data_IF_437857013509
#
_entry.id   IF_437857013509
#
_cell.length_a   1.000
_cell.length_b   1.000
_cell.length_c   1.000
_cell.angle_alpha   90.00
_cell.angle_beta   90.00
_cell.angle_gamma   90.00
#
_symmetry.space_group_name_H-M   'P 1'
#
loop_
_entity.id
_entity.type
_entity.pdbx_description
1 polymer ?
#
# COMPACT_ATOMS: atom_id res chain seq x y z
N UNK A 1 -8.44 75.29 13.25
CA UNK A 1 -9.72 75.31 12.24
C UNK A 1 -8.39 74.67 11.58
N UNK A 2 -8.68 73.13 10.45
CA UNK A 2 -8.24 72.62 9.40
C UNK A 2 -6.66 72.68 9.49
N UNK A 3 -6.57 71.18 9.48
CA UNK A 3 -6.22 69.99 8.33
C UNK A 3 -5.25 70.49 6.94
N UNK A 4 -4.49 69.86 6.75
CA UNK A 4 -4.17 68.74 6.39
C UNK A 4 -2.65 68.24 6.01
N UNK A 5 -1.84 66.69 6.08
CA UNK A 5 -0.91 65.79 5.34
C UNK A 5 0.28 66.51 4.54
N UNK A 6 1.03 65.95 4.42
CA UNK A 6 2.02 65.67 3.64
C UNK A 6 3.20 64.09 4.27
N UNK A 7 3.33 63.17 3.64
CA UNK A 7 3.85 62.22 3.25
C UNK A 7 5.62 61.93 3.11
N UNK A 8 6.02 60.83 3.60
CA UNK A 8 7.04 60.28 3.52
C UNK A 8 7.55 59.09 2.32
N UNK A 9 8.24 59.05 1.48
CA UNK A 9 8.80 58.44 0.32
C UNK A 9 10.01 57.98 0.61
N UNK A 10 10.47 56.64 -0.14
CA UNK A 10 11.81 56.20 -0.32
C UNK A 10 12.06 55.24 0.74
N UNK A 11 13.34 54.64 0.46
CA UNK A 11 13.67 53.77 -0.92
C UNK A 11 14.36 52.22 -0.60
N UNK A 12 14.08 51.55 -1.41
CA UNK A 12 15.03 50.34 -2.02
C UNK A 12 16.10 49.25 -1.22
N UNK A 13 14.98 48.02 -1.74
CA UNK A 13 15.13 47.01 -2.12
C UNK A 13 16.48 46.03 -2.08
N UNK A 14 16.03 44.94 -1.90
CA UNK A 14 16.80 43.81 -2.38
C UNK A 14 15.99 42.47 -2.48
N UNK A 15 16.00 41.44 -3.85
CA UNK A 15 15.49 40.71 -4.48
C UNK A 15 15.36 38.91 -3.56
N UNK A 16 14.36 38.37 -3.59
CA UNK A 16 14.67 37.37 -4.78
C UNK A 16 13.14 36.81 -4.35
N UNK A 17 13.23 36.04 -5.92
CA UNK A 17 11.79 35.84 -6.17
C UNK A 17 12.04 33.78 -5.94
N UNK A 18 10.48 33.47 -5.72
CA UNK A 18 10.01 32.07 -5.77
C UNK A 18 10.89 30.69 -5.43
N UNK A 19 10.19 30.44 -4.68
CA UNK A 19 9.46 28.84 -4.45
C UNK A 19 8.60 28.52 -3.43
N UNK A 20 6.88 28.31 -4.39
CA UNK A 20 5.59 28.52 -3.79
C UNK A 20 5.69 27.36 -3.47
N UNK A 21 6.47 25.98 -2.73
CA UNK A 21 5.56 24.76 -2.23
C UNK A 21 4.14 24.92 -1.29
N UNK A 22 3.13 24.34 -1.76
CA UNK A 22 1.95 24.67 -1.64
C UNK A 22 1.65 23.37 -0.23
N UNK A 23 2.18 23.88 0.67
CA UNK A 23 2.25 22.88 2.12
C UNK A 23 0.73 23.18 2.48
N UNK A 24 -0.07 22.49 2.89
CA UNK A 24 -1.60 22.53 3.24
C UNK A 24 -1.41 23.01 4.41
N UNK A 25 -2.19 24.00 5.18
CA UNK A 25 -2.23 24.87 6.04
C UNK A 25 -3.52 24.28 7.13
N UNK A 26 -2.90 24.19 8.57
CA UNK A 26 -3.90 23.68 9.44
C UNK A 26 -4.52 25.17 10.27
N UNK A 27 -5.71 24.79 10.60
CA UNK A 27 -6.28 26.44 11.43
C UNK A 27 -6.52 26.05 12.58
N UNK A 28 -5.92 26.02 13.87
CA UNK A 28 -6.40 25.94 14.92
C UNK A 28 -6.39 26.71 15.42
N UNK A 29 -8.12 27.28 16.22
CA UNK A 29 -8.48 27.63 17.19
C UNK A 29 -8.80 27.42 18.48
N UNK A 30 -7.91 27.88 19.44
CA UNK A 30 -8.00 27.60 21.31
C UNK A 30 -8.70 28.97 21.41
N UNK A 31 -9.51 29.06 22.21
CA UNK A 31 -10.59 30.09 22.99
C UNK A 31 -10.75 29.37 24.32
N UNK A 32 -9.67 30.21 25.32
CA UNK A 32 -10.33 30.00 26.77
C UNK A 32 -11.18 31.29 27.07
N UNK A 33 -12.16 30.80 27.56
CA UNK A 33 -12.92 31.27 28.64
C UNK A 33 -13.57 30.15 29.84
N UNK A 34 -13.51 31.01 31.08
CA UNK A 34 -14.11 30.29 32.60
C UNK A 34 -15.06 30.78 32.73
N UNK A 35 -16.15 30.15 33.20
CA UNK A 35 -17.44 30.87 33.84
C UNK A 35 -17.46 32.33 34.91
N UNK A 36 -17.45 33.16 35.33
CA UNK A 36 -18.16 33.60 36.37
C UNK A 36 -19.22 33.82 36.45
N UNK A 37 -19.58 33.12 37.96
CA UNK A 37 -20.91 32.72 38.51
C UNK A 37 -21.47 34.26 38.99
N UNK A 38 -22.60 34.28 38.48
CA UNK A 38 -23.75 35.27 38.87
C UNK A 38 -24.78 34.89 39.77
N UNK A 39 -24.95 35.70 40.72
CA UNK A 39 -25.40 35.85 42.27
C UNK A 39 -27.02 35.94 41.66
N UNK A 40 -28.13 35.77 42.36
CA UNK A 40 -29.32 35.76 42.14
C UNK A 40 -29.91 37.28 41.84
N UNK A 41 -30.89 37.29 41.21
CA UNK A 41 -31.15 38.58 40.27
C UNK A 41 -32.36 38.76 40.82
N UNK A 42 -31.97 40.08 41.99
CA UNK A 42 -33.89 40.50 42.84
C UNK A 42 -34.05 41.82 42.05
N UNK A 43 -34.87 41.82 41.47
CA UNK A 43 -36.00 42.62 41.45
C UNK A 43 -36.31 43.69 42.52
N UNK A 44 -37.46 44.96 42.30
CA UNK A 44 -37.37 45.90 42.95
C UNK A 44 -38.58 45.66 43.12
N UNK A 45 -38.48 45.93 44.97
CA UNK A 45 -39.28 45.69 46.27
C UNK A 45 -39.47 43.95 46.31
N UNK A 46 -38.24 43.83 46.75
CA UNK A 46 -37.67 42.49 47.70
C UNK A 46 -38.57 41.09 47.31
N UNK A 47 -39.28 41.25 46.10
CA UNK A 47 -40.51 40.04 45.42
C UNK A 47 -39.70 38.76 44.80
N UNK A 48 -39.49 37.92 45.16
CA UNK A 48 -38.70 36.56 45.05
C UNK A 48 -39.65 36.02 43.91
N UNK A 49 -38.51 36.83 42.74
CA UNK A 49 -39.31 36.11 41.02
C UNK A 49 -39.15 34.81 40.91
N UNK A 50 -40.43 34.25 41.29
CA UNK A 50 -41.10 33.15 40.97
C UNK A 50 -40.98 32.66 39.34
N UNK A 51 -39.62 32.31 38.77
CA UNK A 51 -39.27 32.05 37.60
C UNK A 51 -40.41 30.95 36.83
N UNK A 52 -41.03 31.73 36.18
CA UNK A 52 -42.42 31.46 35.41
C UNK A 52 -41.37 30.02 34.21
N UNK A 53 -42.08 28.65 34.56
CA UNK A 53 -41.32 27.96 33.97
C UNK A 53 -42.33 28.16 32.46
N UNK A 54 -41.52 28.92 31.55
CA UNK A 54 -42.40 29.03 30.34
C UNK A 54 -42.14 27.70 29.76
N UNK A 55 -43.23 27.16 29.09
CA UNK A 55 -43.06 25.88 28.70
C UNK A 55 -42.06 25.38 27.25
N UNK A 56 -41.72 26.64 26.56
CA UNK A 56 -40.63 27.03 25.32
C UNK A 56 -39.29 26.81 26.52
N UNK A 57 -39.43 26.84 26.95
CA UNK A 57 -37.86 26.86 28.44
C UNK A 57 -37.53 25.24 28.29
N UNK A 58 -38.53 24.84 28.82
CA UNK A 58 -38.78 22.71 29.22
C UNK A 58 -38.41 22.52 28.07
N UNK A 59 -39.04 22.72 27.05
CA UNK A 59 -39.01 21.97 25.34
C UNK A 59 -37.55 21.98 25.33
N UNK A 60 -36.95 23.39 24.90
CA UNK A 60 -35.27 22.97 24.51
C UNK A 60 -34.54 22.47 25.44
N UNK A 61 -34.65 22.62 26.54
CA UNK A 61 -34.36 21.65 27.87
C UNK A 61 -34.15 19.71 27.36
N UNK A 62 -35.82 19.75 27.16
CA UNK A 62 -35.82 18.53 26.92
C UNK A 62 -35.20 17.74 25.30
N UNK A 63 -35.13 18.68 24.57
CA UNK A 63 -34.54 18.06 23.19
C UNK A 63 -32.96 18.40 23.30
N UNK A 64 -32.30 19.39 24.04
CA UNK A 64 -30.74 19.18 24.58
C UNK A 64 -30.49 18.02 25.59
N UNK A 65 -31.21 17.30 26.31
CA UNK A 65 -31.09 16.30 26.81
C UNK A 65 -31.18 15.01 26.08
N UNK A 66 -32.21 14.84 25.22
CA UNK A 66 -32.21 14.23 24.17
C UNK A 66 -31.01 14.19 23.25
N UNK A 67 -31.01 15.46 22.75
CA UNK A 67 -29.74 14.98 21.65
C UNK A 67 -28.39 14.54 22.56
N UNK A 68 -28.19 14.76 23.51
CA UNK A 68 -27.26 14.55 24.46
C UNK A 68 -27.27 13.03 24.32
N UNK A 69 -28.75 12.67 25.12
CA UNK A 69 -28.75 10.67 25.32
C UNK A 69 -28.13 10.14 23.90
N UNK A 70 -29.01 11.14 22.71
CA UNK A 70 -28.69 10.11 21.58
C UNK A 70 -27.11 10.31 21.21
N UNK A 71 -26.23 11.11 21.18
CA UNK A 71 -24.72 11.04 21.34
C UNK A 71 -24.58 10.04 22.50
N UNK A 72 -24.57 10.00 23.26
CA UNK A 72 -24.10 9.14 24.56
C UNK A 72 -24.34 7.87 24.15
N UNK A 73 -25.51 7.49 23.14
CA UNK A 73 -26.32 6.36 22.86
C UNK A 73 -25.56 5.56 21.49
N UNK A 74 -25.00 7.00 20.73
CA UNK A 74 -24.48 6.56 19.30
C UNK A 74 -23.14 6.40 19.61
N UNK A 75 -22.38 6.75 21.08
CA UNK A 75 -20.91 6.33 21.15
C UNK A 75 -20.91 5.08 21.75
N UNK A 76 -21.81 4.66 22.97
CA UNK A 76 -22.33 3.26 22.97
C UNK A 76 -22.74 2.68 22.01
N UNK A 77 -23.16 2.60 20.97
CA UNK A 77 -23.58 1.60 19.82
C UNK A 77 -21.69 1.58 18.97
N UNK A 78 -21.35 2.98 18.93
CA UNK A 78 -20.18 2.45 18.62
C UNK A 78 -19.27 1.70 19.29
N UNK A 79 -19.08 1.91 20.82
CA UNK A 79 -18.31 1.08 21.64
C UNK A 79 -18.26 -0.28 21.80
N UNK A 80 -19.94 -0.36 21.68
CA UNK A 80 -20.05 -1.95 21.58
C UNK A 80 -20.08 -2.42 20.19
N UNK A 81 -20.10 -1.74 19.54
CA UNK A 81 -19.49 -2.34 17.62
C UNK A 81 -17.86 -2.36 17.76
N UNK A 82 -17.30 -2.02 18.39
CA UNK A 82 -15.86 -1.20 18.54
C UNK A 82 -15.13 -2.41 20.18
N UNK A 83 -16.02 -3.19 21.23
CA UNK A 83 -15.81 -3.98 22.08
C UNK A 83 -17.19 -5.46 21.90
N UNK A 84 -16.79 -5.70 20.22
CA UNK A 84 -17.06 -7.27 20.08
C UNK A 84 -15.62 -7.79 20.44
N UNK A 85 -15.32 -8.42 21.36
CA UNK A 85 -13.94 -8.91 21.47
C UNK A 85 -13.46 -9.52 20.00
N UNK A 86 -12.07 -8.68 19.71
CA UNK A 86 -11.42 -9.33 19.18
C UNK A 86 -10.36 -10.51 19.95
N UNK A 87 -11.41 -11.12 20.28
CA UNK A 87 -10.64 -12.54 20.73
C UNK A 87 -10.12 -12.82 19.02
N UNK A 88 -8.95 -13.43 19.07
CA UNK A 88 -8.34 -13.85 18.19
C UNK A 88 -9.59 -15.37 17.95
N UNK A 89 -10.63 -15.47 17.22
CA UNK A 89 -10.92 -16.50 16.53
C UNK A 89 -9.64 -17.91 16.24
N UNK A 90 -9.27 -18.11 17.13
CA UNK A 90 -9.41 -19.79 16.66
C UNK A 90 -10.56 -20.20 15.99
N UNK A 91 -11.18 -19.75 15.24
CA UNK A 91 -11.37 -20.65 14.20
C UNK A 91 -10.51 -21.68 13.73
N UNK A 92 -10.48 -22.79 14.22
CA UNK A 92 -9.87 -23.53 14.04
C UNK A 92 -10.61 -23.37 12.14
N UNK A 93 -10.09 -23.04 11.06
CA UNK A 93 -10.65 -23.17 10.39
C UNK A 93 -10.10 -24.21 9.60
N UNK A 94 -10.95 -25.39 9.12
CA UNK A 94 -11.06 -26.45 8.12
C UNK A 94 -9.89 -26.24 7.71
N UNK A 95 -8.54 -27.28 8.45
CA UNK A 95 -7.18 -27.40 8.04
C UNK A 95 -6.65 -26.47 6.64
N UNK A 96 -6.52 -24.99 6.76
CA UNK A 96 -5.85 -24.80 5.41
C UNK A 96 -4.58 -25.00 5.48
N UNK A 97 -4.38 -25.77 4.19
CA UNK A 97 -2.62 -26.46 3.70
C UNK A 97 -1.74 -25.13 3.81
N UNK A 98 -0.84 -25.59 4.89
CA UNK A 98 0.34 -24.56 5.02
C UNK A 98 1.04 -24.95 4.17
N UNK A 99 1.13 -23.96 2.78
CA UNK A 99 1.66 -24.04 1.99
C UNK A 99 3.50 -23.65 1.86
N UNK A 100 4.14 -23.03 3.09
CA UNK A 100 5.19 -22.92 3.42
C UNK A 100 5.86 -23.69 4.84
N UNK A 101 4.85 -25.00 4.76
CA UNK A 101 5.30 -25.99 5.48
C UNK A 101 6.63 -26.10 5.42
N UNK A 102 6.92 -26.39 4.15
CA UNK A 102 8.40 -27.06 3.84
C UNK A 102 9.55 -25.80 3.21
N UNK A 103 9.01 -24.89 4.02
CA UNK A 103 10.28 -23.97 3.58
C UNK A 103 11.07 -23.95 5.10
N UNK A 104 12.56 -23.55 4.44
CA UNK A 104 13.92 -23.76 5.73
C UNK A 104 13.90 -22.33 6.08
N UNK A 105 13.49 -22.21 7.59
CA UNK A 105 13.03 -21.47 8.67
C UNK A 105 11.64 -20.93 8.81
N UNK A 106 10.56 -21.94 8.52
CA UNK A 106 9.60 -21.63 9.00
C UNK A 106 9.17 -21.37 10.64
N UNK A 107 9.57 -22.81 11.12
CA UNK A 107 9.04 -22.32 12.75
C UNK A 107 10.29 -21.26 13.06
N UNK A 108 11.30 -21.12 12.81
CA UNK A 108 11.99 -20.23 13.03
C UNK A 108 11.26 -18.56 13.18
N UNK A 109 11.18 -18.11 11.91
CA UNK A 109 10.78 -17.42 11.53
C UNK A 109 9.21 -16.69 11.99
N UNK A 110 8.54 -17.84 12.57
CA UNK A 110 6.96 -17.97 12.81
C UNK A 110 6.02 -17.77 11.66
N UNK A 111 6.13 -18.22 10.52
CA UNK A 111 5.06 -17.14 9.33
C UNK A 111 4.83 -18.58 8.83
N UNK A 112 3.53 -18.67 8.33
CA UNK A 112 2.73 -19.39 7.82
C UNK A 112 1.71 -18.96 6.28
N UNK A 113 1.46 -19.69 6.00
CA UNK A 113 0.29 -19.53 4.39
C UNK A 113 -0.39 -18.60 5.21
N UNK A 114 -1.86 -19.50 5.94
CA UNK A 114 -2.48 -18.89 6.85
C UNK A 114 -2.68 -17.36 6.95
N UNK A 115 -1.01 -17.39 7.59
CA UNK A 115 -1.22 -15.79 8.12
C UNK A 115 -0.68 -14.78 7.14
N UNK A 116 -0.40 -14.99 5.31
CA UNK A 116 -0.46 -14.32 4.72
C UNK A 116 -1.53 -14.11 3.71
N UNK A 117 -2.32 -15.44 3.51
CA UNK A 117 -3.53 -15.84 2.49
C UNK A 117 -4.42 -16.45 3.18
N UNK A 118 -5.85 -15.96 3.20
CA UNK A 118 -6.73 -16.69 3.49
C UNK A 118 -7.56 -17.26 2.03
N UNK A 119 -7.46 -18.55 1.77
CA UNK A 119 -8.17 -19.18 0.40
C UNK A 119 -9.37 -19.28 0.81
N UNK A 120 -10.32 -18.26 -0.21
CA UNK A 120 -12.04 -18.94 -0.18
C UNK A 120 -12.43 -20.26 -0.13
N UNK A 121 -13.70 -20.56 0.69
CA UNK A 121 -14.15 -21.71 0.77
C UNK A 121 -14.88 -22.11 -0.57
N UNK A 122 -15.24 -20.87 -1.40
CA UNK A 122 -15.82 -21.32 -3.11
C UNK A 122 -15.36 -21.23 -3.77
N UNK A 123 -13.53 -21.31 -3.80
CA UNK A 123 -12.77 -21.49 -4.62
C UNK A 123 -13.08 -20.76 -5.85
N UNK A 124 -13.54 -19.22 -6.12
CA UNK A 124 -13.64 -18.47 -7.56
C UNK A 124 -12.79 -18.08 -7.90
N UNK A 125 -11.81 -18.08 -8.05
CA UNK A 125 -10.29 -17.83 -8.38
C UNK A 125 -10.63 -16.49 -9.75
N UNK A 126 -10.08 -15.78 -10.31
CA UNK A 126 -10.52 -14.23 -11.36
C UNK A 126 -10.07 -15.15 -12.30
N UNK A 127 -10.71 -14.94 -13.26
CA UNK A 127 -10.88 -15.70 -14.51
C UNK A 127 -10.41 -14.59 -15.97
N UNK A 128 -10.35 -13.29 -15.49
CA UNK A 128 -9.54 -12.61 -16.72
C UNK A 128 -8.60 -11.42 -15.39
N UNK A 129 -7.36 -11.02 -16.19
CA UNK A 129 -6.82 -10.46 -16.04
C UNK A 129 -6.83 -8.81 -15.09
N UNK A 130 -8.22 -8.30 -15.76
CA UNK A 130 -8.50 -7.22 -15.48
C UNK A 130 -9.56 -7.21 -13.71
N UNK A 131 -9.67 -8.48 -14.00
CA UNK A 131 -10.87 -9.31 -12.51
C UNK A 131 -9.55 -9.13 -11.60
N UNK A 132 -8.27 -9.92 -12.02
CA UNK A 132 -7.52 -9.84 -10.78
C UNK A 132 -6.90 -8.98 -10.48
N UNK A 133 -6.37 -8.20 -11.33
CA UNK A 133 -5.77 -6.96 -10.76
C UNK A 133 -6.31 -5.69 -9.85
N UNK A 134 -8.22 -6.04 -10.44
CA UNK A 134 -8.95 -5.06 -9.79
C UNK A 134 -8.93 -5.50 -8.02
N UNK A 135 -9.37 -7.03 -7.86
CA UNK A 135 -9.74 -7.74 -6.88
C UNK A 135 -8.53 -7.45 -6.08
N UNK A 136 -7.59 -7.85 -6.30
CA UNK A 136 -5.91 -7.80 -5.24
C UNK A 136 -5.31 -6.09 -5.02
N UNK A 137 -5.98 -5.33 -5.89
CA UNK A 137 -5.72 -3.80 -5.73
C UNK A 137 -6.85 -2.94 -4.80
N UNK A 138 -8.15 -3.65 -4.87
CA UNK A 138 -9.32 -3.15 -3.87
C UNK A 138 -9.31 -4.38 -2.82
N UNK A 139 -8.50 -5.28 -2.58
CA UNK A 139 -8.75 -5.95 -1.15
C UNK A 139 -8.32 -5.06 -0.11
N UNK A 140 -8.18 -5.61 0.74
CA UNK A 140 -7.47 -5.30 2.04
C UNK A 140 -7.39 -6.40 3.78
N UNK A 141 -7.16 -5.76 4.58
CA UNK A 141 -6.42 -6.36 5.68
C UNK A 141 -7.86 -6.44 6.84
N UNK A 142 -8.43 -7.39 7.44
CA UNK A 142 -9.43 -7.17 8.35
C UNK A 142 -8.89 -7.45 9.93
N UNK A 143 -7.85 -6.18 10.46
CA UNK A 143 -7.40 -6.35 12.14
C UNK A 143 -5.81 -6.43 11.32
N UNK A 144 -5.21 -5.24 12.41
CA UNK A 144 -4.15 -4.98 12.32
C UNK A 144 -3.21 -6.32 12.13
N UNK A 145 -2.45 -6.32 10.99
CA UNK A 145 -1.44 -7.43 10.71
C UNK A 145 -1.64 -8.90 10.28
N UNK A 146 -3.59 -8.65 10.40
CA UNK A 146 -4.14 -9.83 9.54
C UNK A 146 -3.96 -10.23 8.48
N UNK A 147 -4.30 -11.66 7.95
CA UNK A 147 -3.91 -12.14 6.37
C UNK A 147 -4.65 -11.16 5.34
N UNK A 148 -3.56 -11.25 4.08
CA UNK A 148 -4.46 -9.70 3.13
C UNK A 148 -6.07 -11.22 2.49
N UNK A 149 -6.80 -10.17 2.65
CA UNK A 149 -8.27 -10.74 1.62
C UNK A 149 -8.41 -9.90 0.49
N UNK A 150 -8.65 -10.35 -0.70
CA UNK A 150 -9.20 -9.50 -1.93
C UNK A 150 -10.74 -9.21 -2.02
N UNK A 151 -10.46 -8.33 -2.25
CA UNK A 151 -12.30 -7.82 -2.60
C UNK A 151 -12.72 -8.84 -2.81
N UNK A 152 -13.55 -10.27 -2.67
CA UNK A 152 -13.98 -10.98 -3.72
C UNK A 152 -14.20 -11.57 -2.13
N UNK A 153 -13.28 -12.21 -1.18
CA UNK A 153 -13.64 -13.15 -0.03
C UNK A 153 -14.40 -12.04 1.12
N UNK A 154 -14.65 -10.69 0.54
CA UNK A 154 -15.47 -10.32 1.95
C UNK A 154 -16.91 -10.77 1.64
N UNK A 155 -17.28 -11.94 1.93
CA UNK A 155 -18.61 -12.53 2.66
C UNK A 155 -19.66 -12.19 3.34
N UNK A 156 -18.77 -10.92 4.00
CA UNK A 156 -19.95 -10.11 4.59
C UNK A 156 -20.76 -9.11 3.89
N UNK A 157 -21.26 -9.11 3.01
CA UNK A 157 -22.07 -7.74 2.30
C UNK A 157 -22.41 -6.58 3.60
N UNK A 158 -21.20 -5.78 3.46
CA UNK A 158 -22.13 -4.29 4.11
C UNK A 158 -22.24 -3.83 3.25
N UNK A 159 -23.60 -3.11 2.86
CA UNK A 159 -24.36 -2.17 2.32
C UNK A 159 -24.49 -0.81 2.83
N UNK A 160 -22.48 -0.51 2.76
CA UNK A 160 -22.64 1.22 3.24
C UNK A 160 -21.84 1.53 2.22
N UNK A 161 -21.82 1.79 0.85
CA UNK A 161 -21.67 3.37 0.18
C UNK A 161 -22.75 4.43 0.75
N UNK A 162 -22.35 5.33 1.41
CA UNK A 162 -22.37 6.65 2.25
C UNK A 162 -22.94 7.53 0.35
N UNK A 163 -24.26 7.49 0.41
CA UNK A 163 -24.76 8.27 -0.31
C UNK A 163 -24.94 9.48 0.36
N UNK A 164 -24.06 10.10 -0.01
CA UNK A 164 -23.99 11.68 0.55
C UNK A 164 -25.35 12.42 0.12
N UNK A 165 -26.60 12.76 0.85
CA UNK A 165 -27.44 12.74 0.47
C UNK A 165 -27.41 14.38 -0.17
N UNK A 166 -27.39 14.85 -1.06
CA UNK A 166 -27.93 15.83 -1.61
C UNK A 166 -29.37 15.87 -2.13
N UNK A 167 -30.20 16.57 -1.46
CA UNK A 167 -31.34 17.29 -1.31
C UNK A 167 -32.24 16.45 -2.73
N UNK A 168 -33.71 16.20 -2.40
CA UNK A 168 -34.72 16.32 -2.79
C UNK A 168 -34.95 16.74 -4.09
N UNK A 169 -35.32 15.37 -5.09
CA UNK A 169 -36.76 15.99 -5.23
C UNK A 169 -37.19 14.29 -6.62
N UNK A 170 -38.03 14.05 -6.00
CA UNK A 170 -38.79 12.55 -6.88
C UNK A 170 -38.54 12.63 -8.17
N UNK A 171 -37.90 11.60 -9.03
CA UNK A 171 -37.72 11.60 -10.47
C UNK A 171 -37.59 9.90 -10.46
N UNK A 172 -39.43 9.50 -10.53
CA UNK A 172 -39.41 7.81 -10.75
C UNK A 172 -38.99 8.32 -12.20
N UNK A 173 -37.58 7.48 -12.15
CA UNK A 173 -37.39 6.96 -14.27
C UNK A 173 -37.06 5.35 -13.87
N UNK A 174 -37.50 4.54 -14.40
CA UNK A 174 -37.26 3.21 -14.78
C UNK A 174 -35.95 3.05 -15.61
N UNK A 175 -35.01 2.46 -15.06
CA UNK A 175 -33.92 2.41 -15.61
C UNK A 175 -33.46 0.60 -14.98
N UNK A 176 -33.52 -0.46 -15.93
CA UNK A 176 -33.57 -1.57 -15.37
C UNK A 176 -32.22 -1.64 -14.94
N UNK A 177 -32.47 -1.79 -13.22
CA UNK A 177 -31.06 -2.27 -12.28
C UNK A 177 -30.34 -3.73 -12.93
N UNK A 178 -29.62 -3.36 -13.70
CA UNK A 178 -28.32 -4.29 -14.05
C UNK A 178 -27.53 -4.19 -12.80
N UNK A 179 -28.08 -5.35 -11.56
CA UNK A 179 -27.86 -5.32 -10.36
C UNK A 179 -26.21 -6.28 -10.76
N UNK A 180 -25.52 -5.60 -11.63
CA UNK A 180 -23.94 -6.46 -11.09
C UNK A 180 -23.55 -6.40 -9.72
N UNK A 181 -24.41 -7.68 -9.28
CA UNK A 181 -23.66 -8.32 -8.29
C UNK A 181 -22.09 -8.83 -8.33
N UNK A 182 -20.71 -7.87 -8.44
CA UNK A 182 -19.91 -8.24 -8.36
C UNK A 182 -19.75 -9.09 -7.38
N UNK A 183 -19.75 -10.54 -8.03
CA UNK A 183 -19.16 -11.53 -7.22
C UNK A 183 -17.63 -11.23 -7.53
N UNK A 184 -16.91 -11.06 -6.43
CA UNK A 184 -15.70 -10.93 -6.11
C UNK A 184 -14.73 -11.76 -6.18
N UNK A 185 -14.03 -11.97 -6.91
CA UNK A 185 -13.04 -12.92 -7.09
C UNK A 185 -11.48 -13.10 -6.59
N UNK A 186 -11.03 -14.11 -6.65
CA UNK A 186 -9.49 -14.53 -5.49
C UNK A 186 -7.87 -14.45 -6.33
N UNK A 187 -7.37 -14.25 -6.09
CA UNK A 187 -5.91 -14.39 -6.33
C UNK A 187 -5.67 -15.90 -6.31
N UNK A 188 -4.73 -16.62 -6.43
CA UNK A 188 -4.23 -17.86 -6.08
C UNK A 188 -2.97 -17.75 -5.38
N UNK A 189 -2.18 -18.71 -4.33
CA UNK A 189 -1.29 -19.29 -3.47
C UNK A 189 -0.62 -19.99 -4.69
N UNK A 190 0.47 -19.46 -4.93
CA UNK A 190 0.94 -20.76 -6.39
C UNK A 190 2.19 -21.26 -5.09
N UNK A 191 2.40 -22.93 -5.68
CA UNK A 191 3.53 -23.42 -5.06
C UNK A 191 4.98 -22.91 -5.43
N UNK A 192 5.90 -23.46 -5.34
CA UNK A 192 7.58 -23.09 -5.67
C UNK A 192 6.91 -23.75 -7.10
N UNK A 193 6.79 -24.66 -7.50
CA UNK A 193 6.88 -25.50 -8.74
C UNK A 193 5.37 -24.87 -9.45
N UNK A 194 4.44 -24.36 -9.14
CA UNK A 194 4.22 -23.49 -10.24
C UNK A 194 4.37 -22.45 -10.27
N UNK A 195 5.24 -21.66 -9.64
CA UNK A 195 5.82 -20.39 -9.81
C UNK A 195 6.79 -20.31 -10.79
N UNK A 196 7.88 -21.59 -10.82
CA UNK A 196 8.78 -21.97 -11.70
C UNK A 196 8.34 -22.40 -13.19
N UNK A 197 6.45 -22.86 -13.62
CA UNK A 197 6.15 -22.96 -14.70
C UNK A 197 5.99 -21.79 -15.33
N UNK A 198 5.09 -20.80 -14.38
CA UNK A 198 5.09 -19.56 -14.80
C UNK A 198 6.13 -18.76 -15.55
N UNK A 199 7.04 -18.89 -14.26
CA UNK A 199 8.59 -18.01 -15.11
C UNK A 199 8.87 -18.44 -16.59
N UNK A 200 8.73 -20.33 -16.80
CA UNK A 200 9.42 -20.32 -17.77
C UNK A 200 8.57 -20.22 -19.18
N UNK A 201 7.61 -19.42 -19.09
CA UNK A 201 6.99 -18.67 -20.30
C UNK A 201 7.39 -17.21 -20.53
N UNK A 202 8.53 -16.52 -19.72
CA UNK A 202 9.37 -15.28 -19.98
C UNK A 202 10.81 -16.26 -20.49
N UNK A 203 11.36 -14.98 -21.34
CA UNK A 203 12.85 -14.67 -21.15
C UNK A 203 13.68 -14.24 -20.48
N UNK A 204 12.53 -13.30 -19.58
CA UNK A 204 13.26 -12.99 -18.27
C UNK A 204 12.51 -12.35 -17.55
N UNK A 205 12.52 -11.28 -16.15
CA UNK A 205 11.44 -10.68 -15.91
C UNK A 205 12.09 -9.34 -14.92
N UNK A 206 12.25 -8.29 -15.47
CA UNK A 206 12.61 -6.71 -14.91
C UNK A 206 12.00 -6.48 -13.98
N UNK A 207 12.88 -6.09 -12.71
CA UNK A 207 11.84 -5.09 -11.64
C UNK A 207 12.79 -3.78 -11.41
N UNK A 208 11.78 -2.68 -11.84
CA UNK A 208 12.47 -1.28 -12.06
C UNK A 208 11.77 -0.36 -11.00
N UNK A 209 12.77 -0.27 -9.92
CA UNK A 209 12.24 0.60 -9.14
C UNK A 209 13.14 0.93 -7.51
N UNK A 210 12.03 1.55 -6.43
CA UNK A 210 12.98 2.07 -5.18
C UNK A 210 12.79 1.00 -4.32
N UNK A 211 13.02 1.75 -2.84
CA UNK A 211 13.41 0.35 -1.82
C UNK A 211 11.77 -0.29 -1.69
N UNK A 212 10.55 0.14 -1.71
CA UNK A 212 8.91 -0.56 -2.29
C UNK A 212 8.80 -1.54 -2.75
N UNK A 213 9.71 -1.66 -3.82
CA UNK A 213 9.76 -2.51 -4.81
C UNK A 213 10.65 -3.64 -4.79
N UNK A 214 11.76 -2.91 -3.90
CA UNK A 214 13.09 -4.01 -3.42
C UNK A 214 12.83 -4.87 -2.81
N UNK A 215 11.60 -4.82 -1.61
CA UNK A 215 10.97 -5.67 -0.88
C UNK A 215 10.14 -6.68 -1.58
N UNK A 216 9.39 -6.09 -2.42
CA UNK A 216 8.44 -7.27 -3.18
C UNK A 216 9.59 -8.42 -4.06
N UNK A 217 10.98 -7.66 -4.68
CA UNK A 217 11.40 -8.72 -5.16
C UNK A 217 12.62 -9.21 -4.32
N UNK A 218 12.59 -8.87 -2.80
CA UNK A 218 13.06 -9.49 -1.74
C UNK A 218 11.79 -11.03 -1.70
N UNK A 219 11.12 -10.75 -1.28
CA UNK A 219 9.43 -11.78 -1.04
C UNK A 219 9.62 -12.90 -2.10
N UNK A 220 9.80 -12.14 -3.52
CA UNK A 220 9.79 -13.43 -4.87
C UNK A 220 11.42 -14.23 -4.47
N UNK A 221 12.13 -13.82 -4.23
CA UNK A 221 13.23 -14.30 -4.13
C UNK A 221 13.30 -15.92 -2.79
N UNK A 222 12.50 -15.57 -1.82
CA UNK A 222 12.22 -16.08 -0.58
C UNK A 222 11.32 -17.18 -1.03
N UNK A 223 10.29 -17.24 -2.33
CA UNK A 223 9.44 -18.06 -2.71
C UNK A 223 10.24 -18.96 -3.36
N UNK A 224 11.12 -18.04 -4.44
CA UNK A 224 12.18 -19.35 -5.22
C UNK A 224 12.95 -20.09 -4.63
N UNK A 225 13.75 -19.45 -3.55
CA UNK A 225 14.17 -20.57 -3.07
C UNK A 225 13.95 -21.48 -2.30
N UNK A 226 12.31 -21.35 -0.84
CA UNK A 226 12.26 -21.81 -0.34
C UNK A 226 13.13 -21.97 0.86
N UNK A 227 13.39 -20.17 1.46
CA UNK A 227 14.26 -20.03 2.62
C UNK A 227 13.33 -18.98 3.36
N UNK A 228 12.80 -18.87 4.34
CA UNK A 228 12.06 -17.97 5.10
C UNK A 228 13.58 -16.92 5.94
N UNK A 229 14.08 -17.51 6.77
CA UNK A 229 15.10 -17.39 7.17
C UNK A 229 16.50 -16.27 6.58
N UNK A 230 16.87 -16.76 5.40
CA UNK A 230 17.30 -16.24 4.43
C UNK A 230 17.60 -15.72 3.22
N UNK A 231 16.43 -16.49 2.60
CA UNK A 231 15.61 -16.68 1.09
C UNK A 231 16.57 -15.19 0.30
N UNK A 232 15.96 -13.67 1.02
CA UNK A 232 16.33 -12.44 0.17
C UNK A 232 17.72 -12.15 0.08
N UNK A 233 18.31 -13.05 0.91
CA UNK A 233 19.96 -12.26 0.86
C UNK A 233 20.95 -13.56 -0.09
N UNK A 234 21.83 -13.05 -0.28
CA UNK A 234 22.89 -13.55 -0.28
C UNK A 234 23.73 -14.25 0.97
N UNK A 235 23.20 -15.22 1.22
CA UNK A 235 24.18 -16.24 2.54
C UNK A 235 25.39 -16.72 2.23
N UNK A 236 25.73 -17.14 1.43
CA UNK A 236 26.79 -17.60 0.66
C UNK A 236 28.48 -16.44 1.15
N UNK A 237 27.62 -15.43 1.02
CA UNK A 237 28.82 -13.77 1.08
C UNK A 237 28.54 -13.18 2.12
N UNK A 238 27.80 -13.64 3.80
CA UNK A 238 27.78 -13.36 4.76
C UNK A 238 28.54 -13.94 5.88
N UNK A 239 29.09 -13.04 6.75
CA UNK A 239 29.53 -14.12 7.79
C UNK A 239 28.84 -14.54 9.11
N UNK A 240 29.27 -14.59 9.76
CA UNK A 240 28.23 -15.33 10.91
C UNK A 240 27.53 -14.79 11.47
N UNK A 241 28.11 -13.11 11.61
CA UNK A 241 27.68 -12.09 12.25
C UNK A 241 26.27 -11.51 11.64
N UNK A 242 26.57 -11.41 10.82
CA UNK A 242 24.94 -11.25 9.72
C UNK A 242 24.47 -11.69 9.11
N UNK A 243 24.90 -13.42 9.05
CA UNK A 243 24.24 -14.96 9.05
C UNK A 243 23.22 -14.79 10.16
N UNK A 244 23.36 -14.41 11.38
CA UNK A 244 22.63 -14.46 12.42
C UNK A 244 21.72 -13.06 13.03
N UNK A 245 22.39 -11.91 12.53
CA UNK A 245 21.53 -10.61 12.40
C UNK A 245 20.27 -10.48 11.38
N UNK A 246 20.58 -11.23 10.43
CA UNK A 246 19.74 -10.51 8.90
C UNK A 246 18.99 -11.37 9.06
N UNK A 247 18.18 -12.73 10.08
CA UNK A 247 17.43 -13.71 9.69
C UNK A 247 15.62 -13.03 9.72
N UNK A 248 14.68 -13.68 9.42
CA UNK A 248 13.57 -14.16 9.14
C UNK A 248 13.15 -12.40 8.88
N UNK A 249 12.40 -11.68 9.45
CA UNK A 249 11.70 -10.44 9.33
C UNK A 249 13.29 -9.55 9.65
N UNK A 250 13.94 -9.80 10.06
CA UNK A 250 15.65 -8.78 10.05
C UNK A 250 16.50 -8.53 8.61
N UNK A 251 15.91 -9.28 7.62
CA UNK A 251 16.30 -9.40 6.43
C UNK A 251 15.43 -7.93 5.89
N UNK A 252 14.05 -7.87 6.24
CA UNK A 252 13.77 -6.60 5.85
C UNK A 252 13.95 -4.81 7.02
N UNK A 253 13.42 -5.51 8.14
CA UNK A 253 13.84 -4.13 9.32
C UNK A 253 15.26 -3.80 9.45
N UNK A 254 16.11 -4.49 8.96
CA UNK A 254 17.79 -4.30 9.58
C UNK A 254 18.31 -3.64 8.34
N UNK A 255 18.68 -1.84 7.78
CA UNK A 255 19.04 -1.98 6.85
C UNK A 255 20.75 -2.54 6.47
N UNK A 256 21.84 -2.28 7.37
CA UNK A 256 22.93 -3.30 7.24
C UNK A 256 22.44 -4.24 6.12
N UNK A 257 21.12 -5.28 6.17
CA UNK A 257 21.39 -6.19 6.04
C UNK A 257 20.96 -6.06 4.19
N UNK A 258 20.29 -5.13 3.49
CA UNK A 258 19.62 -4.58 2.04
C UNK A 258 21.28 -4.63 1.50
N UNK A 259 22.17 -4.01 1.73
CA UNK A 259 23.45 -4.65 1.13
C UNK A 259 23.73 -5.79 0.39
N UNK A 260 22.83 -7.06 1.26
CA UNK A 260 23.44 -8.38 1.20
C UNK A 260 22.35 -8.88 0.17
N UNK A 261 21.04 -8.34 -0.09
CA UNK A 261 19.90 -8.65 -0.71
C UNK A 261 20.44 -9.60 -2.06
N UNK A 262 19.95 -10.10 -2.66
CA UNK A 262 19.83 -10.71 -4.14
C UNK A 262 19.52 -9.70 -4.90
N UNK A 263 20.12 -9.34 -6.01
CA UNK A 263 19.45 -8.47 -6.53
C UNK A 263 19.56 -8.35 -8.52
N UNK A 264 19.86 -9.62 -9.06
CA UNK A 264 19.57 -10.93 -9.82
C UNK A 264 19.75 -12.23 -9.63
N UNK A 265 18.99 -13.22 -10.45
CA UNK A 265 19.09 -14.40 -10.91
C UNK A 265 20.60 -14.56 -11.09
N UNK A 266 21.63 -14.17 -11.65
CA UNK A 266 22.97 -14.02 -11.83
C UNK A 266 23.68 -14.43 -10.34
N UNK A 267 23.03 -13.66 -9.54
CA UNK A 267 23.58 -13.60 -8.05
C UNK A 267 23.94 -15.31 -7.56
N UNK A 268 23.02 -15.94 -8.09
CA UNK A 268 22.75 -17.35 -7.70
C UNK A 268 23.39 -18.40 -8.19
N UNK A 269 23.75 -17.68 -9.27
CA UNK A 269 24.73 -18.97 -10.15
C UNK A 269 26.29 -18.25 -10.58
N UNK A 270 27.41 -19.26 -10.68
CA UNK A 270 28.59 -18.95 -10.43
C UNK A 270 28.85 -19.31 -11.94
N UNK A 271 29.51 -18.00 -12.37
CA UNK A 271 30.01 -18.13 -13.85
C UNK A 271 30.84 -18.89 -14.34
N UNK A 272 30.04 -20.05 -15.58
CA UNK A 272 30.75 -20.98 -15.90
C UNK A 272 30.29 -22.03 -15.31
N UNK A 273 29.84 -22.20 -14.08
CA UNK A 273 29.89 -23.63 -13.23
C UNK A 273 28.36 -24.47 -13.63
N UNK A 274 28.55 -26.05 -14.23
CA UNK A 274 27.43 -26.62 -14.29
C UNK A 274 26.87 -27.34 -12.77
N UNK A 275 27.53 -27.04 -11.53
CA UNK A 275 27.34 -27.71 -10.46
C UNK A 275 25.96 -27.11 -9.83
N UNK A 276 25.07 -26.04 -10.59
CA UNK A 276 23.88 -25.59 -10.19
C UNK A 276 24.25 -24.30 -9.20
N UNK A 277 22.91 -24.01 -8.38
CA UNK A 277 23.01 -22.58 -7.86
C UNK A 277 23.70 -22.50 -6.43
N UNK A 278 24.26 -21.45 -6.04
CA UNK A 278 25.07 -21.46 -4.74
C UNK A 278 24.35 -21.74 -3.43
N UNK A 279 23.05 -21.67 -3.77
CA UNK A 279 21.89 -22.00 -2.35
C UNK A 279 21.08 -23.07 -3.32
N UNK A 280 19.98 -23.05 -2.22
CA UNK A 280 18.59 -24.03 -2.67
C UNK A 280 18.01 -22.68 -3.91
N UNK A 281 17.28 -23.26 -5.32
CA UNK A 281 16.78 -22.77 -5.55
C UNK A 281 15.36 -23.71 -6.69
N UNK A 282 14.61 -23.04 -6.14
CA UNK A 282 13.33 -24.08 -6.64
C UNK A 282 12.99 -24.81 -8.55
N UNK A 283 13.29 -23.64 -9.00
CA UNK A 283 13.48 -23.82 -10.35
C UNK A 283 14.70 -24.70 -11.17
N UNK A 284 14.05 -25.36 -11.91
CA UNK A 284 15.22 -26.43 -12.67
C UNK A 284 15.81 -25.90 -13.89
N UNK A 285 15.00 -24.74 -14.11
CA UNK A 285 15.28 -24.19 -15.23
C UNK A 285 15.38 -22.36 -15.28
N UNK A 286 16.97 -22.33 -15.18
CA UNK A 286 16.86 -20.67 -14.84
C UNK A 286 16.60 -19.65 -15.84
N UNK A 287 15.40 -18.63 -15.40
CA UNK A 287 14.76 -17.78 -15.92
C UNK A 287 15.38 -16.76 -15.21
N UNK A 288 15.96 -15.70 -15.97
CA UNK A 288 16.78 -14.57 -15.65
C UNK A 288 15.71 -13.24 -14.93
N UNK A 289 16.20 -13.31 -13.56
CA UNK A 289 15.19 -11.85 -13.34
C UNK A 289 16.31 -10.94 -12.63
N UNK A 290 16.30 -9.97 -12.35
CA UNK A 290 16.86 -8.57 -11.88
C UNK A 290 16.15 -7.82 -11.33
N UNK A 291 16.27 -6.50 -10.47
CA UNK A 291 16.04 -5.66 -9.42
C UNK A 291 16.79 -4.59 -9.62
N UNK A 292 16.41 -3.37 -10.46
CA UNK A 292 17.06 -2.43 -11.18
C UNK A 292 16.61 -1.34 -9.67
N UNK A 293 17.51 -0.74 -9.00
CA UNK A 293 17.23 0.44 -8.21
C UNK A 293 17.46 1.64 -9.19
N UNK A 294 16.17 2.49 -8.88
CA UNK A 294 15.59 3.86 -9.55
C UNK A 294 15.70 4.34 -8.72
N UNK A 295 15.98 5.82 -8.42
CA UNK A 295 16.24 7.00 -7.14
C UNK A 295 15.34 7.96 -7.89
N UNK A 296 15.75 8.54 -9.46
CA UNK A 296 14.75 9.19 -10.19
C UNK A 296 14.31 9.16 -11.49
N UNK A 297 14.33 10.00 -12.39
CA UNK A 297 14.19 9.83 -13.72
C UNK A 297 14.99 10.96 -14.19
N UNK A 298 16.07 11.39 -15.49
CA UNK A 298 16.17 10.06 -15.83
C UNK A 298 17.24 8.91 -14.74
N UNK A 299 17.52 7.72 -15.71
CA UNK A 299 17.59 6.58 -14.05
C UNK A 299 19.52 6.68 -14.42
N UNK A 300 20.05 5.79 -13.56
CA UNK A 300 21.41 5.97 -14.27
C UNK A 300 21.47 4.93 -15.14
N UNK A 301 22.85 5.46 -16.36
CA UNK A 301 23.33 4.28 -17.33
C UNK A 301 23.55 3.14 -17.04
N UNK A 302 24.41 2.68 -15.93
CA UNK A 302 24.03 1.14 -15.60
C UNK A 302 23.13 0.81 -15.58
N UNK A 303 22.02 1.24 -14.61
CA UNK A 303 20.40 0.66 -14.81
C UNK A 303 19.92 0.30 -15.86
N UNK A 304 19.94 1.52 -16.80
CA UNK A 304 19.34 1.58 -18.53
C UNK A 304 20.24 -0.02 -18.79
N UNK A 305 21.34 0.36 -18.41
CA UNK A 305 21.94 -0.97 -19.54
C UNK A 305 21.87 -2.57 -18.77
N UNK A 306 21.91 -2.56 -17.82
CA UNK A 306 21.30 -3.46 -17.41
C UNK A 306 19.62 -4.34 -17.69
N UNK A 307 18.51 -3.41 -17.95
CA UNK A 307 17.37 -3.58 -18.54
C UNK A 307 17.71 -3.93 -19.76
N UNK A 308 17.90 -3.21 -20.77
CA UNK A 308 18.38 -2.95 -22.38
C UNK A 308 19.15 -4.24 -22.45
N UNK A 309 20.28 -4.94 -21.66
CA UNK A 309 20.82 -6.62 -21.57
C UNK A 309 19.56 -7.36 -21.83
N UNK A 310 18.77 -7.35 -20.74
CA UNK A 310 17.77 -8.18 -20.45
C UNK A 310 16.87 -8.34 -21.52
N UNK A 311 16.23 -7.05 -21.61
CA UNK A 311 15.80 -7.02 -23.35
C UNK A 311 15.88 -8.02 -24.39
N UNK A 312 17.02 -7.18 -24.51
CA UNK A 312 17.70 -7.82 -25.90
C UNK A 312 17.89 -9.46 -26.22
N UNK A 313 17.67 -10.31 -25.36
CA UNK A 313 17.73 -11.99 -24.93
C UNK A 313 16.24 -12.19 -25.72
N UNK A 314 15.30 -11.26 -25.83
CA UNK A 314 13.95 -11.61 -26.45
C UNK A 314 14.37 -12.00 -27.67
N UNK A 315 15.09 -11.57 -28.55
CA UNK A 315 14.98 -11.65 -30.09
C UNK A 315 15.42 -13.16 -30.59
N UNK A 316 15.39 -14.03 -29.33
CA UNK A 316 16.23 -15.31 -29.99
C UNK A 316 15.10 -16.43 -30.00
N UNK A 317 14.24 -16.09 -28.31
CA UNK A 317 12.92 -17.28 -28.78
C UNK A 317 11.24 -16.58 -28.83
N UNK A 318 11.11 -15.71 -28.88
CA UNK A 318 9.99 -14.79 -28.94
C UNK A 318 9.23 -15.07 -27.88
N UNK A 319 9.85 -14.88 -26.70
CA UNK A 319 9.18 -14.78 -25.28
C UNK A 319 9.27 -13.62 -24.81
N UNK A 320 8.15 -13.31 -24.33
CA UNK A 320 8.08 -11.74 -23.59
C UNK A 320 9.40 -11.53 -22.18
N UNK A 321 9.47 -10.38 -22.24
CA UNK A 321 10.35 -9.70 -20.90
C UNK A 321 9.41 -9.14 -19.80
N UNK A 322 8.41 -9.28 -19.09
CA UNK A 322 7.17 -8.72 -18.46
C UNK A 322 8.22 -7.82 -17.53
N UNK A 323 8.27 -6.15 -17.35
CA UNK A 323 8.63 -5.34 -16.83
C UNK A 323 7.66 -4.49 -15.82
N UNK A 324 8.09 -4.98 -14.33
CA UNK A 324 7.54 -4.43 -13.35
C UNK A 324 8.23 -3.01 -12.50
N UNK A 325 7.35 -2.03 -12.39
CA UNK A 325 8.08 -0.79 -12.51
C UNK A 325 7.28 -0.20 -10.81
N UNK A 326 7.84 0.57 -9.95
CA UNK A 326 7.29 1.58 -9.23
C UNK A 326 8.59 2.60 -8.57
N UNK A 327 8.02 3.58 -8.76
CA UNK A 327 8.46 5.13 -8.06
C UNK A 327 7.91 5.26 -7.10
N UNK A 328 8.18 6.01 -5.58
CA UNK A 328 7.59 6.14 -4.44
C UNK A 328 8.47 6.84 -3.59
N UNK A 329 9.19 6.29 -2.85
CA UNK A 329 9.55 6.81 -1.63
C UNK A 329 10.94 7.30 -1.93
N UNK A 330 11.55 7.30 -3.08
CA UNK A 330 12.73 7.12 -3.84
C UNK A 330 12.14 8.86 -4.50
N UNK A 331 11.16 9.24 -4.95
CA UNK A 331 10.69 10.56 -5.74
C UNK A 331 9.92 10.95 -4.67
N UNK A 332 9.88 11.04 -3.27
CA UNK A 332 9.20 11.78 -2.44
C UNK A 332 8.05 11.84 -2.71
N UNK A 333 6.97 10.89 -3.40
CA UNK A 333 5.99 10.86 -4.01
C UNK A 333 5.68 11.97 -4.95
N UNK A 334 6.47 12.39 -5.73
CA UNK A 334 6.56 13.40 -6.97
C UNK A 334 5.16 12.44 -8.11
N UNK A 335 4.24 13.22 -8.36
CA UNK A 335 3.67 12.44 -9.83
C UNK A 335 4.40 13.00 -11.04
N UNK A 336 4.69 13.97 -11.29
CA UNK A 336 5.85 14.50 -12.17
C UNK A 336 6.74 13.29 -12.40
N UNK A 337 7.79 13.31 -11.04
CA UNK A 337 8.48 12.72 -11.43
C UNK A 337 8.36 10.86 -11.78
N UNK A 338 7.31 10.36 -11.23
CA UNK A 338 6.96 9.09 -11.47
C UNK A 338 6.15 9.11 -12.85
N UNK A 339 5.59 10.13 -13.71
CA UNK A 339 5.48 10.00 -14.90
C UNK A 339 6.61 10.16 -15.83
N UNK A 340 7.23 11.06 -15.70
CA UNK A 340 9.03 10.93 -15.81
C UNK A 340 9.57 9.50 -16.27
N UNK A 341 9.39 8.88 -15.00
CA UNK A 341 10.12 7.79 -15.07
C UNK A 341 9.14 6.33 -15.69
N UNK A 342 7.69 6.40 -16.11
CA UNK A 342 6.81 5.67 -17.02
C UNK A 342 7.54 6.28 -18.36
N UNK A 343 7.50 7.05 -18.56
CA UNK A 343 7.58 7.68 -19.90
C UNK A 343 9.17 7.28 -20.38
N UNK A 344 10.34 7.22 -19.63
CA UNK A 344 11.67 6.98 -19.90
C UNK A 344 11.54 5.17 -20.35
N UNK A 345 10.97 4.65 -19.30
CA UNK A 345 10.84 2.62 -19.09
C UNK A 345 10.12 2.62 -20.70
N UNK A 346 8.99 3.22 -21.20
CA UNK A 346 8.08 3.24 -22.08
C UNK A 346 8.96 3.75 -23.41
N UNK A 347 9.67 4.30 -23.33
CA UNK A 347 10.53 5.17 -24.53
C UNK A 347 11.40 4.06 -24.90
N UNK A 348 12.43 3.43 -24.14
CA UNK A 348 13.40 2.26 -24.40
C UNK A 348 12.40 1.08 -25.91
N UNK A 349 13.73 1.54 -26.93
CA UNK A 349 13.24 0.58 -27.98
C UNK A 349 12.71 -1.06 -28.15
N UNK A 350 13.02 -1.46 -27.32
CA UNK A 350 12.49 -3.03 -26.66
C UNK A 350 11.51 -3.11 -26.67
N UNK A 351 11.43 -2.21 -25.54
CA UNK A 351 10.11 -2.31 -25.07
C UNK A 351 8.55 -1.73 -25.95
N UNK A 352 8.82 -1.07 -26.94
CA UNK A 352 8.26 -0.54 -27.94
C UNK A 352 7.77 -1.59 -29.01
N UNK A 353 9.11 -2.18 -29.37
CA UNK A 353 8.91 -2.80 -30.67
C UNK A 353 8.10 -4.57 -30.11
N UNK A 354 8.56 -5.10 -29.68
CA UNK A 354 7.43 -6.33 -28.71
C UNK A 354 6.36 -6.09 -27.43
N UNK A 355 5.42 -6.47 -27.72
CA UNK A 355 3.90 -6.02 -26.90
C UNK A 355 4.81 -6.81 -25.41
N UNK A 356 5.20 -5.53 -24.81
CA UNK A 356 6.11 -6.18 -23.16
C UNK A 356 5.14 -5.80 -22.31
N UNK A 357 4.65 -6.76 -21.55
CA UNK A 357 3.91 -6.02 -20.28
C UNK A 357 4.33 -5.83 -18.99
N UNK A 358 3.85 -4.35 -19.41
CA UNK A 358 3.92 -3.41 -18.18
C UNK A 358 3.31 -3.46 -16.97
N UNK A 359 3.71 -3.78 -15.93
CA UNK A 359 3.00 -3.67 -14.48
C UNK A 359 3.59 -2.08 -13.71
N UNK A 360 2.90 -1.08 -13.46
CA UNK A 360 2.85 -0.44 -12.64
C UNK A 360 2.33 -1.07 -11.07
N UNK A 361 3.36 -0.96 -10.03
CA UNK A 361 2.90 -1.19 -9.10
C UNK A 361 2.93 0.00 -7.75
N UNK A 362 1.65 0.26 -7.29
CA UNK A 362 1.62 1.70 -6.92
C UNK A 362 1.89 1.89 -5.38
N UNK A 363 2.33 2.78 -4.60
CA UNK A 363 3.12 2.54 -2.82
C UNK A 363 2.33 2.21 -2.22
N UNK A 364 3.08 1.92 -1.39
CA UNK A 364 2.83 1.17 -0.01
C UNK A 364 1.90 2.53 0.45
N UNK A 365 0.97 1.88 1.89
CA UNK A 365 0.39 2.85 3.16
C UNK A 365 1.99 3.13 3.55
N UNK A 366 1.78 3.95 4.36
CA UNK A 366 2.63 4.90 5.38
C UNK A 366 2.13 4.02 6.84
N UNK A 367 2.66 3.59 7.25
CA UNK A 367 3.02 2.59 8.63
C UNK A 367 2.71 3.10 9.74
N UNK A 368 1.92 2.55 10.70
CA UNK A 368 1.80 3.20 11.94
C UNK A 368 2.62 3.41 13.20
N UNK A 369 3.90 3.18 12.93
CA UNK A 369 4.92 3.28 13.85
C UNK A 369 5.92 4.47 13.15
N UNK A 370 5.34 5.75 12.98
CA UNK A 370 6.02 6.67 12.72
C UNK A 370 7.05 7.21 13.83
N UNK A 371 8.25 7.08 13.08
CA UNK A 371 9.36 7.27 14.52
C UNK A 371 9.52 9.08 13.91
N UNK A 372 9.41 9.42 15.33
CA UNK A 372 8.95 11.45 15.35
C UNK A 372 9.58 12.34 14.72
N UNK A 373 10.79 11.77 14.40
CA UNK A 373 12.22 12.54 13.60
C UNK A 373 11.96 12.24 11.94
N UNK A 374 11.14 11.35 11.16
CA UNK A 374 10.92 11.49 10.02
C UNK A 374 9.95 12.46 9.48
N UNK A 375 10.27 13.42 8.66
CA UNK A 375 9.64 14.56 8.07
C UNK A 375 9.48 13.57 6.60
N UNK A 376 10.05 12.83 6.06
CA UNK A 376 10.01 12.45 4.92
C UNK A 376 8.94 11.47 4.36
N UNK A 377 7.84 11.15 5.47
CA UNK A 377 6.79 10.32 5.14
C UNK A 377 5.64 11.58 5.16
N UNK A 378 4.58 11.60 3.39
CA UNK A 378 3.52 12.60 3.78
C UNK A 378 2.39 11.77 4.80
N UNK A 379 1.20 12.86 4.64
CA UNK A 379 0.34 11.95 5.63
C UNK A 379 0.09 11.10 4.76
N UNK A 380 -1.04 9.93 5.23
CA UNK A 380 -2.26 8.97 4.62
C UNK A 380 -2.70 9.33 3.67
N UNK A 381 -3.58 10.49 3.77
CA UNK A 381 -4.29 11.00 2.72
C UNK A 381 -3.59 11.49 1.23
N UNK A 382 -2.08 12.24 1.09
CA UNK A 382 -1.06 12.75 0.36
C UNK A 382 -0.72 11.26 -0.02
N UNK A 383 -0.34 10.52 0.38
CA UNK A 383 0.16 8.61 -0.13
C UNK A 383 -1.04 8.23 -1.02
N UNK A 384 -2.55 8.09 -0.69
CA UNK A 384 -3.37 7.46 -1.22
C UNK A 384 -3.96 8.26 -2.21
N UNK A 385 -3.60 9.93 -2.37
CA UNK A 385 -3.85 10.50 -3.43
C UNK A 385 -2.74 10.49 -4.40
N UNK A 386 -1.58 10.35 -4.33
CA UNK A 386 -0.35 9.45 -4.72
C UNK A 386 -0.85 8.38 -5.60
N UNK A 387 -1.16 7.58 -4.57
CA UNK A 387 -1.64 6.45 -5.50
C UNK A 387 -2.64 5.87 -6.70
N UNK A 388 -3.45 7.11 -6.27
CA UNK A 388 -4.90 7.47 -7.59
C UNK A 388 -4.27 8.30 -8.45
N UNK A 389 -3.64 8.88 -8.04
CA UNK A 389 -3.16 9.60 -9.30
C UNK A 389 -2.03 8.95 -10.21
N UNK A 390 -1.30 8.38 -9.84
CA UNK A 390 -0.14 7.65 -10.44
C UNK A 390 -0.80 6.60 -11.26
N UNK A 391 -1.96 5.55 -10.37
CA UNK A 391 -2.85 4.81 -11.11
C UNK A 391 -3.58 5.11 -12.69
N UNK A 392 -3.78 6.63 -12.81
CA UNK A 392 -4.44 7.43 -13.67
C UNK A 392 -3.28 7.28 -14.97
N UNK A 393 -2.71 8.09 -14.63
CA UNK A 393 -1.50 8.26 -15.34
C UNK A 393 -0.98 6.94 -15.86
N UNK A 394 -0.42 6.07 -15.08
CA UNK A 394 0.53 4.72 -15.85
C UNK A 394 -0.94 3.74 -16.98
N UNK A 395 -2.57 3.92 -16.30
CA UNK A 395 -3.88 3.52 -17.29
C UNK A 395 -3.60 4.25 -18.44
N UNK A 396 -3.32 5.39 -18.56
CA UNK A 396 -3.51 6.35 -19.45
C UNK A 396 -2.30 6.27 -20.57
N UNK A 397 -0.96 5.27 -20.58
CA UNK A 397 0.08 4.97 -20.91
C UNK A 397 0.27 3.68 -21.04
N UNK A 398 -1.06 3.12 -20.78
CA UNK A 398 -1.41 1.31 -21.17
C UNK A 398 -0.32 0.36 -20.47
N UNK A 399 -0.15 1.15 -19.58
CA UNK A 399 0.37 0.12 -18.09
C UNK A 399 -0.85 -0.62 -17.55
N UNK A 400 -0.65 -1.86 -17.26
CA UNK A 400 -1.39 -2.40 -16.45
C UNK A 400 -1.14 -1.81 -14.57
N UNK A 401 -2.15 -1.60 -13.58
CA UNK A 401 -2.37 -1.35 -12.41
C UNK A 401 -2.30 -2.24 -11.50
N UNK A 402 -1.11 -2.69 -10.59
CA UNK A 402 -1.42 -2.91 -9.39
C UNK A 402 -1.25 -2.19 -7.67
N UNK A 403 -2.36 -2.14 -7.35
CA UNK A 403 -2.47 -1.03 -5.95
C UNK A 403 -1.62 -2.14 -4.82
N UNK A 404 -1.04 -1.35 -4.22
CA UNK A 404 -0.46 -1.45 -3.06
C UNK A 404 -1.63 -0.95 -1.78
N UNK A 405 -1.72 0.09 -1.85
CA UNK A 405 -2.01 1.43 -0.73
C UNK A 405 -2.64 -0.10 0.40
N UNK A 406 -3.98 -0.38 -0.48
CA UNK A 406 -5.13 -1.04 0.79
C UNK A 406 -4.23 -2.61 0.64
N UNK A 407 -3.18 -3.27 0.39
CA UNK A 407 -3.14 -4.50 0.63
C UNK A 407 -2.65 -4.09 1.90
N UNK A 408 -1.60 -3.29 2.34
CA UNK A 408 -0.52 -2.47 3.51
C UNK A 408 -1.08 -1.39 4.21
N UNK A 409 -2.71 -1.54 3.69
CA UNK A 409 -2.95 -0.17 5.16
C UNK A 409 -3.27 -1.67 6.06
N UNK A 410 -3.03 -1.08 7.23
CA UNK A 410 -3.01 -1.96 8.82
C UNK A 410 -1.91 -3.01 8.87
N UNK A 411 -0.79 -2.99 7.63
CA UNK A 411 0.21 -4.22 7.85
C UNK A 411 1.09 -3.53 9.07
N UNK A 412 1.69 -4.18 10.01
CA UNK A 412 2.87 -3.63 10.57
C UNK A 412 4.10 -3.24 9.62
N UNK A 413 4.64 -1.87 9.85
CA UNK A 413 5.80 -1.29 9.53
C UNK A 413 6.95 -0.85 10.67
N UNK A 414 7.57 -0.99 10.58
CA UNK A 414 8.80 -1.02 11.53
C UNK A 414 9.48 0.68 11.62
N UNK A 415 9.44 1.63 10.63
CA UNK A 415 9.96 2.34 10.48
C UNK A 415 8.80 3.03 9.86
N UNK A 416 7.42 3.23 9.54
CA UNK A 416 6.55 3.56 9.11
C UNK A 416 7.22 3.62 7.22
N UNK A 417 8.05 3.59 6.51
CA UNK A 417 7.67 3.20 5.47
C UNK A 417 8.12 1.68 4.41
N UNK A 418 8.94 0.97 5.06
CA UNK A 418 9.44 -0.79 4.63
C UNK A 418 8.57 -1.01 6.07
N UNK A 419 8.20 -2.37 5.13
CA UNK A 419 7.61 -3.37 5.97
C UNK A 419 7.90 -4.54 6.03
N UNK A 420 7.68 -5.86 7.16
CA UNK A 420 8.20 -6.78 7.06
C UNK A 420 7.80 -8.00 5.86
N UNK A 421 8.72 -9.35 6.38
CA UNK A 421 8.69 -10.09 5.55
C UNK A 421 7.26 -11.19 4.99
N UNK A 422 6.56 -10.83 6.11
CA UNK A 422 5.05 -11.57 5.20
C UNK A 422 4.69 -10.32 4.24
N UNK A 423 4.48 -9.07 4.09
CA UNK A 423 4.39 -8.19 3.49
C UNK A 423 4.89 -8.11 2.17
N UNK A 424 5.83 -8.30 2.23
CA UNK A 424 7.30 -8.67 0.84
C UNK A 424 6.51 -10.41 0.43
N UNK A 425 6.57 -11.42 1.03
CA UNK A 425 5.33 -12.30 0.00
C UNK A 425 4.69 -12.04 -0.45
N UNK A 426 3.68 -11.43 0.52
CA UNK A 426 2.50 -11.39 0.17
C UNK A 426 2.63 -10.20 -1.73
N UNK A 427 3.33 -9.62 -1.63
CA UNK A 427 3.43 -8.56 -2.64
C UNK A 427 4.08 -9.35 -3.69
N UNK A 428 4.84 -10.13 -3.48
CA UNK A 428 5.74 -11.04 -4.49
C UNK A 428 4.69 -11.59 -5.23
N UNK A 429 3.71 -12.58 -4.39
CA UNK A 429 2.30 -13.48 -4.60
C UNK A 429 1.59 -12.99 -5.43
N UNK A 430 1.10 -11.47 -5.52
CA UNK A 430 0.36 -10.80 -6.48
C UNK A 430 0.67 -10.67 -7.37
N UNK A 431 2.40 -10.04 -7.94
CA UNK A 431 3.07 -10.05 -8.86
C UNK A 431 3.08 -11.40 -9.85
N UNK A 432 3.72 -12.43 -8.94
CA UNK A 432 3.61 -13.85 -9.75
C UNK A 432 1.70 -14.16 -10.13
N UNK A 433 0.53 -13.58 -9.58
CA UNK A 433 -0.29 -13.62 -10.20
C UNK A 433 -0.71 -12.98 -11.22
N UNK A 434 -0.59 -11.53 -11.46
CA UNK A 434 0.23 -10.92 -12.95
C UNK A 434 0.15 -11.54 -13.72
N UNK A 435 1.65 -12.12 -13.39
CA UNK A 435 2.73 -13.41 -14.44
C UNK A 435 1.68 -13.94 -14.64
N UNK A 436 1.45 -14.95 -14.06
CA UNK A 436 0.08 -16.25 -14.50
C UNK A 436 -0.52 -15.86 -15.53
N UNK A 437 -1.24 -14.81 -15.77
CA UNK A 437 -2.45 -14.28 -16.11
C UNK A 437 -1.80 -13.60 -17.51
N UNK A 438 -0.82 -13.54 -18.18
CA UNK A 438 -0.08 -13.62 -18.94
C UNK A 438 0.02 -14.48 -19.65
#
# INVERSE_FOLDING_TARGET
MSRRRASNSESIASSSTMNEAVAYPFSGMQQNHLPQRRGPIEGPNGRRLIRRVTWRSSTYKLMASLWVLGVFYIVWLIRDLFWLPFAPSETESTAGKDFLAHYAGRQECGISSVSLYNPPEDQQYCQTRDSLLSAMSNGGRHGFDAAYASQGTSGIGWPYRLLINVSSQILLLTLGTVLLTYLGCVYRWYSSSQICDILQKFDGIAFIGDESLADAYAGFNILLRENLATGALKDWEMNDMYSEQCRCDSQFTNPSCWLKRISSSEDMFLPGDKSGPRSTYACSTHVPHVFVKVLGSPASRDSREKVQKLLARSDSQKKLVPVIHSVSLSTSFSLSAAESSMDEWLALPEVNKQYTPLLWVGPTAPGHEKLSTDTNIPANSAVWQYALDTTKAARSRGMEVLGMYNATLQAASWDGKHYGEKVAMMQAMMIINWLSAL
#
